data_IF_502301243187
#
_entry.id   IF_502301243187
#
_cell.length_a   1.000
_cell.length_b   1.000
_cell.length_c   1.000
_cell.angle_alpha   90.00
_cell.angle_beta   90.00
_cell.angle_gamma   90.00
#
_symmetry.space_group_name_H-M   'P 1'
#
loop_
_entity.id
_entity.type
_entity.pdbx_description
1 polymer ?
#
# COMPACT_ATOMS: atom_id res chain seq x y z
N UNK A 1 14.37 16.06 -20.50
CA UNK A 1 13.39 16.43 -19.05
C UNK A 1 13.01 14.80 -19.01
N UNK A 2 12.50 14.48 -17.70
CA UNK A 2 11.48 13.56 -16.78
C UNK A 2 10.73 13.83 -16.31
N UNK A 3 9.29 14.47 -16.83
CA UNK A 3 8.15 15.00 -16.11
C UNK A 3 7.27 13.82 -15.59
N UNK A 4 7.82 12.52 -15.58
CA UNK A 4 6.85 12.15 -14.39
C UNK A 4 7.99 11.19 -13.48
N UNK A 5 9.18 11.48 -13.92
CA UNK A 5 10.43 10.49 -13.30
C UNK A 5 10.08 9.12 -13.00
N UNK A 6 9.88 8.49 -14.27
CA UNK A 6 9.74 7.17 -14.74
C UNK A 6 11.27 6.85 -14.87
N UNK A 7 12.43 7.52 -15.17
CA UNK A 7 13.64 7.00 -15.63
C UNK A 7 14.34 6.26 -14.87
N UNK A 8 14.43 7.13 -13.53
CA UNK A 8 15.10 7.04 -12.43
C UNK A 8 14.81 5.15 -11.88
N UNK A 9 13.09 4.78 -11.42
CA UNK A 9 12.64 3.59 -11.71
C UNK A 9 13.61 2.45 -12.45
N UNK A 10 13.05 3.00 -13.76
CA UNK A 10 13.49 1.74 -14.76
C UNK A 10 15.08 1.59 -15.19
N UNK A 11 16.12 3.03 -14.43
CA UNK A 11 17.81 2.82 -14.89
C UNK A 11 17.87 1.79 -13.62
N UNK A 12 17.51 2.39 -12.64
CA UNK A 12 17.59 1.44 -11.19
C UNK A 12 17.22 0.04 -11.45
N UNK A 13 16.09 -0.57 -11.69
CA UNK A 13 15.45 -1.76 -12.19
C UNK A 13 16.78 -2.64 -13.10
N UNK A 14 17.20 -1.93 -14.56
CA UNK A 14 17.84 -2.11 -15.64
C UNK A 14 19.34 -2.56 -15.02
N UNK A 15 19.62 -1.59 -14.32
CA UNK A 15 20.97 -1.76 -13.35
C UNK A 15 21.23 -2.97 -12.66
N UNK A 16 20.16 -3.77 -11.90
CA UNK A 16 20.38 -4.89 -11.62
C UNK A 16 20.04 -6.14 -12.40
N UNK A 17 19.82 -6.04 -13.61
CA UNK A 17 19.61 -7.19 -14.24
C UNK A 17 20.29 -8.30 -14.17
N UNK A 18 21.99 -7.75 -14.29
CA UNK A 18 23.47 -8.76 -13.90
C UNK A 18 23.38 -9.21 -12.87
N UNK A 19 22.46 -8.70 -11.86
CA UNK A 19 22.89 -9.35 -10.52
C UNK A 19 21.11 -10.10 -9.85
N UNK A 20 20.52 -9.90 -10.21
CA UNK A 20 19.00 -10.24 -10.37
C UNK A 20 18.16 -11.51 -10.83
N UNK A 21 18.91 -12.26 -11.24
CA UNK A 21 18.43 -13.13 -12.18
C UNK A 21 17.32 -13.57 -12.42
N UNK A 22 16.25 -13.41 -11.63
CA UNK A 22 14.82 -13.51 -11.94
C UNK A 22 14.23 -11.91 -12.55
N UNK A 23 14.85 -11.06 -12.53
CA UNK A 23 14.52 -10.08 -12.90
C UNK A 23 13.98 -9.13 -14.14
N UNK A 24 12.96 -9.09 -14.90
CA UNK A 24 12.58 -9.46 -16.04
C UNK A 24 11.41 -8.00 -16.43
N UNK A 25 11.87 -7.44 -17.04
CA UNK A 25 11.40 -5.33 -17.44
C UNK A 25 10.05 -6.28 -18.27
N UNK A 26 9.75 -6.99 -18.74
CA UNK A 26 8.33 -7.63 -19.59
C UNK A 26 6.88 -6.75 -19.16
N UNK A 27 6.46 -7.29 -18.13
CA UNK A 27 5.80 -6.54 -16.82
C UNK A 27 5.98 -5.34 -16.74
N UNK A 28 6.86 -4.49 -15.99
CA UNK A 28 6.77 -3.40 -16.01
C UNK A 28 7.08 -2.71 -17.32
N UNK A 29 7.60 -2.98 -18.25
CA UNK A 29 7.07 -1.67 -19.83
C UNK A 29 5.80 -1.87 -20.21
N UNK A 30 5.21 -3.15 -20.31
CA UNK A 30 3.74 -3.64 -20.87
C UNK A 30 2.80 -2.28 -19.97
N UNK A 31 2.89 -1.88 -18.14
CA UNK A 31 1.96 -1.26 -17.20
C UNK A 31 2.99 0.39 -17.55
N UNK A 32 4.37 0.81 -17.72
CA UNK A 32 4.35 1.71 -18.22
C UNK A 32 3.50 2.29 -20.01
N UNK A 33 3.51 1.52 -20.95
CA UNK A 33 2.45 1.78 -22.00
C UNK A 33 1.51 1.85 -22.25
N UNK A 34 0.86 1.33 -20.96
CA UNK A 34 -0.72 0.93 -20.38
C UNK A 34 -0.80 2.22 -19.77
N UNK A 35 -0.35 2.95 -18.55
CA UNK A 35 -0.90 3.72 -17.73
C UNK A 35 -0.36 5.37 -17.92
N UNK A 36 0.79 5.46 -18.90
CA UNK A 36 1.04 6.86 -19.56
C UNK A 36 0.75 6.89 -20.77
N UNK A 37 1.27 8.12 -21.54
CA UNK A 37 0.79 8.16 -22.81
C UNK A 37 2.34 8.36 -22.80
N UNK A 38 2.53 7.87 -24.11
CA UNK A 38 3.81 7.87 -25.15
C UNK A 38 4.36 9.61 -25.53
N UNK A 39 3.92 10.28 -25.43
CA UNK A 39 3.91 11.88 -25.62
C UNK A 39 4.38 12.48 -24.26
N UNK A 40 5.43 12.01 -23.66
CA UNK A 40 6.11 12.45 -22.39
C UNK A 40 5.84 14.04 -22.00
N UNK A 41 6.41 14.59 -23.28
CA UNK A 41 6.81 16.27 -23.23
C UNK A 41 5.74 16.94 -22.96
N UNK A 42 4.51 16.36 -23.30
CA UNK A 42 3.05 17.32 -22.76
C UNK A 42 2.39 17.12 -21.67
N UNK A 43 3.19 16.55 -20.48
CA UNK A 43 3.05 15.92 -19.21
C UNK A 43 3.29 18.12 -18.63
N UNK A 44 4.18 18.53 -19.14
CA UNK A 44 4.95 19.61 -19.32
C UNK A 44 4.64 20.53 -19.17
N UNK A 45 3.42 20.55 -20.33
CA UNK A 45 2.44 21.78 -21.16
C UNK A 45 1.27 21.72 -20.16
N UNK A 46 0.84 20.83 -18.79
CA UNK A 46 -0.13 20.69 -18.51
C UNK A 46 -0.35 20.63 -16.68
N UNK A 47 -1.07 21.96 -16.28
CA UNK A 47 -0.67 21.99 -14.91
C UNK A 47 -1.87 21.07 -14.27
N UNK A 48 -2.71 19.71 -14.77
CA UNK A 48 -3.97 19.31 -14.67
C UNK A 48 -4.18 18.40 -13.53
N UNK A 49 -2.71 18.30 -12.59
CA UNK A 49 -1.89 17.29 -11.36
C UNK A 49 -0.91 18.00 -10.87
N UNK A 50 -1.07 18.05 -9.62
CA UNK A 50 0.54 18.42 -8.63
C UNK A 50 1.66 17.53 -9.10
N UNK A 51 2.79 17.27 -9.23
CA UNK A 51 3.50 16.94 -9.21
C UNK A 51 3.63 15.90 -8.24
N UNK A 52 3.27 14.69 -8.71
CA UNK A 52 3.30 13.41 -7.54
C UNK A 52 4.00 12.53 -8.34
N UNK A 53 5.02 11.68 -7.24
CA UNK A 53 4.92 9.96 -7.70
C UNK A 53 4.74 9.15 -8.33
N UNK A 54 4.99 9.06 -9.40
CA UNK A 54 4.21 8.19 -10.58
C UNK A 54 4.86 6.56 -10.58
N UNK A 55 5.67 6.15 -9.91
CA UNK A 55 6.38 4.86 -10.06
C UNK A 55 7.30 4.86 -9.09
N UNK A 56 7.40 4.01 -7.71
CA UNK A 56 7.79 3.53 -6.70
C UNK A 56 8.80 2.00 -6.98
N UNK A 57 9.89 1.39 -6.67
CA UNK A 57 10.17 0.60 -6.19
C UNK A 57 10.16 -0.02 -5.21
N UNK A 58 9.84 -1.46 -5.04
CA UNK A 58 10.00 -1.91 -3.74
C UNK A 58 10.68 -3.11 -3.58
N UNK A 59 12.02 -3.48 -2.56
CA UNK A 59 12.54 -4.55 -2.83
C UNK A 59 12.07 -5.79 -1.68
N UNK A 60 12.00 -7.15 -1.89
CA UNK A 60 11.62 -7.88 -0.51
C UNK A 60 12.65 -8.69 -0.91
N UNK A 61 13.59 -8.54 0.52
CA UNK A 61 14.71 -9.61 0.55
C UNK A 61 14.20 -10.93 1.01
N UNK A 62 14.24 -11.89 0.18
CA UNK A 62 14.41 -12.88 0.89
C UNK A 62 15.79 -13.52 0.83
N UNK A 63 15.71 -15.19 1.61
CA UNK A 63 17.21 -15.66 2.14
C UNK A 63 18.13 -14.91 1.49
N UNK A 64 18.24 -15.79 0.01
CA UNK A 64 19.28 -15.60 -1.16
C UNK A 64 19.03 -15.06 -2.42
N UNK A 65 17.47 -14.20 -2.51
CA UNK A 65 16.79 -13.51 -3.16
C UNK A 65 16.52 -12.45 -3.45
N UNK A 66 16.42 -11.56 -4.21
CA UNK A 66 16.25 -9.71 -4.15
C UNK A 66 14.50 -9.95 -5.03
N UNK A 67 13.55 -9.77 -4.82
CA UNK A 67 12.34 -9.66 -5.49
C UNK A 67 12.01 -8.37 -5.61
N UNK A 68 12.65 -7.67 -7.15
CA UNK A 68 11.97 -6.20 -7.16
C UNK A 68 10.74 -6.24 -7.67
N UNK A 69 10.15 -5.00 -7.07
CA UNK A 69 8.51 -4.51 -7.37
C UNK A 69 8.57 -3.21 -7.88
N UNK A 70 7.27 -3.38 -8.55
CA UNK A 70 7.35 -1.18 -9.35
C UNK A 70 5.86 -1.55 -8.59
N UNK A 71 5.42 0.00 -8.56
CA UNK A 71 4.19 0.27 -7.56
C UNK A 71 3.78 1.50 -8.78
N UNK A 72 2.77 1.53 -9.85
CA UNK A 72 2.51 2.12 -10.44
C UNK A 72 1.14 3.04 -9.83
N UNK A 73 1.22 4.63 -10.23
CA UNK A 73 -0.01 5.70 -9.85
C UNK A 73 0.27 5.94 -11.18
N UNK A 74 -0.98 5.88 -12.20
CA UNK A 74 -1.24 6.31 -13.03
C UNK A 74 -1.10 8.04 -13.20
N UNK A 75 -1.34 7.99 -14.68
CA UNK A 75 -1.46 9.45 -14.78
C UNK A 75 -1.48 9.78 -16.48
N UNK A 76 -2.93 9.78 -16.86
CA UNK A 76 -2.47 10.15 -18.36
C UNK A 76 -2.75 11.66 -18.28
N UNK A 77 -2.97 11.82 -19.62
CA UNK A 77 -3.06 13.16 -20.18
C UNK A 77 -4.33 13.81 -20.42
N UNK A 78 -4.74 15.33 -19.92
CA UNK A 78 -6.05 15.45 -19.99
C UNK A 78 -7.36 14.61 -19.13
N UNK A 79 -6.42 14.02 -17.90
CA UNK A 79 -7.02 12.84 -16.80
C UNK A 79 -7.30 13.72 -15.81
N UNK A 80 -8.34 14.15 -15.27
CA UNK A 80 -9.10 14.79 -14.38
C UNK A 80 -9.51 13.67 -13.53
N UNK A 81 -9.29 13.57 -11.98
CA UNK A 81 -9.29 12.82 -11.39
C UNK A 81 -8.70 11.60 -11.06
N UNK A 82 -9.03 10.85 -10.51
CA UNK A 82 -8.58 9.14 -9.98
C UNK A 82 -8.94 8.51 -11.56
N UNK A 83 -7.61 7.32 -11.61
CA UNK A 83 -7.92 6.87 -13.12
C UNK A 83 -9.25 6.06 -13.09
N UNK A 84 -9.65 5.82 -14.63
CA UNK A 84 -11.22 5.46 -14.38
C UNK A 84 -10.54 3.50 -14.23
N UNK A 85 -11.72 3.10 -14.10
CA UNK A 85 -12.06 1.53 -13.99
C UNK A 85 -11.49 0.85 -15.38
N UNK A 86 -12.47 1.51 -16.57
CA UNK A 86 -12.32 0.74 -17.06
C UNK A 86 -10.70 1.33 -18.11
N UNK A 87 -9.94 1.64 -17.48
CA UNK A 87 -8.66 1.88 -17.71
C UNK A 87 -7.35 0.90 -17.24
N UNK A 88 -8.15 0.55 -15.94
CA UNK A 88 -7.37 -0.62 -15.23
C UNK A 88 -7.60 -1.99 -15.73
N UNK A 89 -8.97 -2.37 -15.92
CA UNK A 89 -9.49 -3.62 -16.56
C UNK A 89 -8.92 -3.36 -17.77
N UNK A 90 -8.65 -2.11 -19.03
CA UNK A 90 -8.11 -3.08 -19.90
C UNK A 90 -6.52 -3.15 -19.98
N UNK A 91 -5.80 -2.34 -19.34
CA UNK A 91 -4.30 -2.50 -18.94
C UNK A 91 -4.28 -3.91 -18.38
N UNK A 92 -4.71 -4.51 -17.26
CA UNK A 92 -4.50 -5.45 -16.37
C UNK A 92 -4.86 -6.75 -17.49
N UNK A 93 -6.12 -6.77 -17.68
CA UNK A 93 -6.75 -7.86 -19.49
C UNK A 93 -6.08 -8.13 -20.04
N UNK A 94 -5.13 -7.10 -20.32
CA UNK A 94 -4.27 -7.15 -21.71
C UNK A 94 -2.74 -7.64 -21.19
N UNK A 95 -2.89 -7.69 -20.01
CA UNK A 95 -1.41 -8.35 -19.24
C UNK A 95 -1.74 -9.89 -18.89
N UNK A 96 -3.26 -10.47 -18.32
CA UNK A 96 -3.35 -11.32 -18.23
C UNK A 96 -4.61 -11.51 -19.21
N UNK A 97 -4.36 -12.12 -20.53
CA UNK A 97 -5.95 -12.57 -21.35
C UNK A 97 -6.32 -13.59 -20.83
N UNK A 98 -7.45 -13.48 -20.66
CA UNK A 98 -8.55 -14.62 -20.29
C UNK A 98 -8.22 -15.26 -18.79
N UNK A 99 -7.80 -14.73 -17.95
CA UNK A 99 -7.90 -14.61 -16.55
C UNK A 99 -9.32 -14.55 -16.08
N UNK A 100 -9.86 -15.87 -15.67
CA UNK A 100 -11.11 -16.12 -14.76
C UNK A 100 -10.82 -15.03 -13.23
N UNK A 101 -9.80 -15.06 -12.28
CA UNK A 101 -9.57 -14.23 -11.67
C UNK A 101 -9.97 -12.95 -11.69
N UNK A 102 -9.20 -12.56 -12.47
CA UNK A 102 -8.89 -10.96 -12.93
C UNK A 102 -10.71 -10.33 -13.54
N UNK A 103 -11.08 -11.02 -14.10
CA UNK A 103 -12.63 -10.83 -14.25
C UNK A 103 -13.24 -10.70 -13.21
N UNK A 104 -13.33 -11.87 -11.99
CA UNK A 104 -14.17 -11.85 -10.80
C UNK A 104 -13.48 -10.91 -9.99
N UNK A 105 -12.60 -9.92 -9.92
CA UNK A 105 -11.91 -9.33 -9.22
C UNK A 105 -12.57 -8.34 -9.78
N UNK A 106 -12.53 -7.95 -11.28
CA UNK A 106 -13.40 -6.62 -11.74
C UNK A 106 -14.98 -6.65 -11.67
N UNK A 107 -15.43 -7.40 -11.66
CA UNK A 107 -16.84 -7.99 -11.81
C UNK A 107 -17.35 -7.33 -9.79
N UNK A 108 -16.54 -7.81 -9.13
CA UNK A 108 -16.44 -8.05 -7.85
C UNK A 108 -16.23 -6.18 -7.58
N UNK A 109 -15.30 -5.76 -7.88
CA UNK A 109 -15.19 -3.88 -7.90
C UNK A 109 -16.34 -3.09 -8.31
N UNK A 110 -16.49 -3.58 -9.84
CA UNK A 110 -17.41 -2.41 -10.23
C UNK A 110 -19.05 -2.87 -10.40
N UNK A 111 -19.84 -3.50 -9.51
CA UNK A 111 -20.73 -4.08 -9.57
C UNK A 111 -21.02 -4.70 -8.13
N UNK A 112 -20.50 -5.92 -7.50
CA UNK A 112 -20.68 -6.69 -6.46
C UNK A 112 -20.82 -5.43 -5.42
N UNK A 113 -19.29 -4.97 -5.03
CA UNK A 113 -19.62 -4.03 -3.71
C UNK A 113 -20.44 -3.13 -3.74
N UNK A 114 -21.12 -2.28 -5.00
CA UNK A 114 -21.65 -1.37 -5.15
C UNK A 114 -23.21 -2.11 -4.32
N UNK A 115 -23.66 -3.20 -4.59
CA UNK A 115 -24.55 -3.69 -3.95
C UNK A 115 -24.64 -4.02 -2.56
N UNK A 116 -23.52 -4.28 -1.95
CA UNK A 116 -22.36 -4.08 -0.29
C UNK A 116 -22.47 -2.76 -0.11
N UNK A 117 -23.14 -1.89 -0.34
CA UNK A 117 -23.05 -0.34 -0.04
C UNK A 117 -21.38 0.02 -0.79
N UNK A 118 -20.20 -0.82 -0.55
CA UNK A 118 -18.85 -0.79 -0.62
C UNK A 118 -18.62 0.34 -1.67
N UNK A 119 -17.46 1.09 -1.41
CA UNK A 119 -16.99 2.22 -2.51
C UNK A 119 -15.41 2.45 -2.91
N UNK A 120 -15.38 1.07 -3.20
CA UNK A 120 -14.01 0.31 -3.67
C UNK A 120 -12.95 1.35 -4.89
N UNK A 121 -12.34 2.17 -4.71
CA UNK A 121 -11.67 2.74 -5.52
C UNK A 121 -10.28 2.24 -5.65
N UNK A 122 -10.22 1.56 -7.19
CA UNK A 122 -8.88 1.88 -7.67
C UNK A 122 -7.58 2.51 -7.47
N UNK A 123 -6.23 2.63 -6.96
CA UNK A 123 -5.82 3.64 -6.64
C UNK A 123 -4.48 3.69 -7.51
N UNK A 124 -3.55 2.22 -7.27
CA UNK A 124 -2.59 2.23 -7.86
C UNK A 124 -2.25 0.41 -7.77
N UNK A 125 -0.98 0.31 -8.84
CA UNK A 125 -0.51 -0.99 -9.49
C UNK A 125 0.30 -1.23 -8.66
N UNK A 126 0.59 -2.47 -7.76
CA UNK A 126 1.99 -3.33 -7.60
C UNK A 126 2.20 -3.99 -8.27
N UNK A 127 3.36 -4.23 -8.78
CA UNK A 127 3.93 -5.42 -9.92
C UNK A 127 5.23 -6.25 -9.14
N UNK A 128 5.38 -7.45 -9.12
CA UNK A 128 6.81 -8.15 -8.95
C UNK A 128 7.14 -7.96 -10.61
N UNK A 129 8.35 -7.36 -10.74
CA UNK A 129 9.50 -7.18 -11.73
C UNK A 129 10.09 -8.43 -12.38
N UNK A 130 9.37 -9.49 -12.57
CA UNK A 130 9.89 -11.04 -13.15
C UNK A 130 9.15 -11.44 -13.82
N UNK A 131 9.79 -12.52 -14.86
CA UNK A 131 9.21 -13.11 -15.74
C UNK A 131 7.59 -13.33 -15.88
N UNK A 132 6.61 -12.80 -16.65
CA UNK A 132 5.53 -12.83 -16.80
C UNK A 132 4.67 -14.27 -15.88
N UNK A 133 4.99 -15.44 -16.52
CA UNK A 133 4.46 -16.48 -15.75
C UNK A 133 4.53 -16.51 -14.31
N UNK A 134 5.49 -15.81 -13.81
CA UNK A 134 5.92 -15.64 -12.39
C UNK A 134 5.47 -14.60 -11.82
N UNK A 135 5.18 -13.76 -12.78
CA UNK A 135 4.26 -12.49 -12.19
C UNK A 135 2.76 -12.29 -11.51
N UNK A 136 3.00 -10.97 -10.26
CA UNK A 136 1.60 -11.21 -9.69
C UNK A 136 1.59 -9.39 -9.87
N UNK A 137 -0.10 -9.27 -9.82
CA UNK A 137 -0.55 -8.25 -10.15
C UNK A 137 -1.36 -7.88 -8.69
N UNK A 138 -1.28 -6.45 -8.00
CA UNK A 138 -2.21 -6.07 -6.95
C UNK A 138 -2.43 -5.09 -7.07
N UNK A 139 -3.65 -5.23 -7.39
CA UNK A 139 -4.69 -4.01 -7.87
C UNK A 139 -4.94 -3.72 -6.00
N UNK A 140 -4.70 -1.96 -5.81
CA UNK A 140 -4.87 -1.69 -4.52
C UNK A 140 -5.67 -0.35 -4.81
N UNK A 141 -7.02 -1.39 -3.75
CA UNK A 141 -7.93 -0.06 -3.86
C UNK A 141 -8.14 0.73 -2.16
N UNK A 142 -8.74 1.69 -2.59
CA UNK A 142 -8.99 2.66 -1.39
C UNK A 142 -10.53 2.03 -0.57
N UNK A 143 -11.15 2.00 0.30
CA UNK A 143 -12.54 2.18 0.54
C UNK A 143 -13.01 2.58 2.15
N UNK A 144 -13.49 3.64 1.77
CA UNK A 144 -13.92 4.80 2.55
C UNK A 144 -15.09 3.97 4.47
N UNK A 145 -15.55 2.57 3.92
CA UNK A 145 -15.66 2.28 5.24
C UNK A 145 -14.83 1.41 5.78
N UNK A 146 -14.60 1.42 7.47
CA UNK A 146 -13.62 1.13 8.10
C UNK A 146 -14.45 0.45 8.98
N UNK A 147 -15.70 -0.46 8.94
CA UNK A 147 -16.50 -1.33 9.64
C UNK A 147 -15.67 -2.71 9.65
N UNK A 148 -15.53 -3.34 10.73
CA UNK A 148 -14.81 -4.76 10.26
C UNK A 148 -15.89 -5.55 9.62
N UNK A 149 -17.22 -5.49 9.67
CA UNK A 149 -17.94 -6.15 8.32
C UNK A 149 -17.57 -5.68 6.92
N UNK A 150 -17.35 -4.86 6.99
CA UNK A 150 -16.95 -4.07 5.48
C UNK A 150 -15.47 -4.66 5.07
N UNK A 151 -14.49 -4.32 6.15
CA UNK A 151 -13.95 -5.39 5.76
C UNK A 151 -13.80 -6.86 5.76
N UNK A 152 -14.21 -7.41 6.37
CA UNK A 152 -14.47 -9.12 6.01
C UNK A 152 -15.43 -8.72 4.74
N UNK A 153 -16.12 -8.66 4.66
CA UNK A 153 -17.35 -8.09 2.91
C UNK A 153 -16.40 -8.06 1.56
N UNK A 154 -14.87 -7.27 1.58
CA UNK A 154 -13.94 -7.30 1.10
C UNK A 154 -12.87 -8.58 0.75
N UNK A 155 -12.48 -8.60 2.23
CA UNK A 155 -11.54 -10.04 2.35
C UNK A 155 -11.91 -11.02 2.02
N UNK A 156 -13.58 -11.26 1.92
CA UNK A 156 -13.97 -12.67 1.84
C UNK A 156 -14.60 -12.65 0.04
N UNK A 157 -14.72 -11.18 -0.41
CA UNK A 157 -15.57 -11.15 -1.94
C UNK A 157 -16.60 -11.66 -1.93
N UNK A 158 -17.54 -11.27 -0.52
CA UNK A 158 -18.81 -11.56 -0.02
C UNK A 158 -18.97 -13.10 0.05
N UNK A 159 -18.23 -13.62 0.71
CA UNK A 159 -18.52 -15.49 0.90
C UNK A 159 -17.62 -16.22 -0.48
N UNK A 160 -17.09 -15.63 -1.16
CA UNK A 160 -16.20 -16.03 -2.71
C UNK A 160 -15.54 -16.93 -2.14
N UNK A 161 -14.36 -16.12 -0.85
CA UNK A 161 -12.92 -16.84 -0.24
C UNK A 161 -13.79 -17.01 1.06
N UNK A 162 -13.31 -18.37 1.30
CA UNK A 162 -13.76 -19.01 2.64
C UNK A 162 -12.54 -18.76 3.83
N UNK A 163 -12.68 -18.26 5.24
CA UNK A 163 -11.58 -17.71 5.93
C UNK A 163 -12.15 -18.48 6.93
N UNK A 164 -11.40 -19.05 7.64
CA UNK A 164 -11.91 -19.80 9.64
C UNK A 164 -12.13 -18.77 9.86
N UNK A 165 -13.13 -19.14 10.93
CA UNK A 165 -13.98 -18.54 11.82
C UNK A 165 -12.72 -17.90 13.04
N UNK A 166 -11.73 -18.66 13.62
CA UNK A 166 -10.50 -18.52 14.53
C UNK A 166 -9.69 -16.83 13.72
N UNK A 167 -9.81 -17.06 12.28
CA UNK A 167 -8.85 -15.90 11.26
C UNK A 167 -9.50 -14.86 11.55
N UNK A 168 -10.77 -15.23 11.21
CA UNK A 168 -11.50 -13.73 11.51
C UNK A 168 -11.53 -13.27 12.89
N UNK A 169 -11.74 -13.68 13.97
CA UNK A 169 -11.19 -13.39 15.24
C UNK A 169 -10.39 -12.66 15.42
N UNK A 170 -9.18 -13.67 14.79
CA UNK A 170 -7.62 -12.95 14.58
C UNK A 170 -7.44 -11.55 14.48
N UNK A 171 -8.01 -11.34 12.99
CA UNK A 171 -7.79 -10.08 12.26
C UNK A 171 -8.64 -8.99 13.13
N UNK A 172 -10.11 -9.34 13.88
CA UNK A 172 -10.97 -8.65 14.73
C UNK A 172 -9.80 -8.12 15.81
N UNK A 173 -9.41 -8.73 16.46
CA UNK A 173 -8.78 -8.98 17.64
C UNK A 173 -7.36 -8.22 17.59
N UNK A 174 -6.60 -8.39 15.69
CA UNK A 174 -5.35 -7.29 15.92
C UNK A 174 -5.99 -5.80 15.63
N UNK A 175 -7.16 -5.39 14.74
CA UNK A 175 -7.66 -4.63 14.46
C UNK A 175 -8.26 -3.51 15.48
N UNK A 176 -9.08 -4.49 16.78
CA UNK A 176 -9.19 -3.70 18.06
C UNK A 176 -7.92 -3.10 18.66
N UNK A 177 -7.11 -3.81 18.84
CA UNK A 177 -5.84 -3.59 19.61
C UNK A 177 -5.11 -2.46 18.54
N UNK A 178 -4.55 -2.40 17.36
CA UNK A 178 -4.00 -1.16 17.07
C UNK A 178 -5.02 0.28 16.65
N UNK A 179 -6.34 -0.41 16.52
CA UNK A 179 -7.52 0.56 16.44
C UNK A 179 -7.64 1.94 17.45
N UNK A 180 -7.56 1.24 18.78
CA UNK A 180 -8.12 1.75 20.00
C UNK A 180 -9.16 1.46 20.39
N UNK A 181 -9.74 0.11 19.91
CA UNK A 181 -11.08 0.11 20.05
C UNK A 181 -11.81 -0.76 21.60
N UNK A 182 -12.10 -0.03 22.49
CA UNK A 182 -12.71 -0.59 23.56
C UNK A 182 -12.98 -2.00 23.44
N UNK A 183 -13.46 -2.71 24.79
CA UNK A 183 -13.72 -4.63 24.97
C UNK A 183 -15.24 -4.10 24.66
N UNK A 184 -16.43 -4.50 23.72
CA UNK A 184 -17.71 -5.12 23.19
C UNK A 184 -17.75 -4.04 22.33
N UNK A 185 -17.06 -3.11 21.32
CA UNK A 185 -17.23 -2.22 20.50
C UNK A 185 -17.78 -3.12 19.38
N UNK A 186 -18.99 -2.38 18.78
CA UNK A 186 -19.46 -3.45 17.85
C UNK A 186 -18.85 -3.42 16.76
N UNK A 187 -19.02 -5.01 15.74
CA UNK A 187 -18.00 -4.78 14.29
C UNK A 187 -18.86 -3.94 13.10
N UNK A 188 -19.76 -3.53 13.22
CA UNK A 188 -20.69 -2.79 12.33
C UNK A 188 -20.26 -1.23 12.48
N UNK A 189 -19.48 -0.63 13.27
CA UNK A 189 -19.02 0.45 13.96
C UNK A 189 -17.34 0.28 13.86
N UNK A 190 -16.75 1.34 13.15
CA UNK A 190 -15.79 1.39 13.63
C UNK A 190 -15.27 3.16 13.54
N UNK A 191 -14.84 4.20 14.13
CA UNK A 191 -14.82 5.44 14.52
C UNK A 191 -13.46 5.67 13.35
N UNK A 192 -13.79 6.66 12.47
CA UNK A 192 -13.38 7.17 11.53
C UNK A 192 -11.86 7.65 11.87
N UNK A 193 -10.16 7.72 11.34
CA UNK A 193 -9.58 8.27 11.82
C UNK A 193 -9.93 9.92 12.35
N UNK A 194 -9.47 10.23 13.01
CA UNK A 194 -8.77 11.86 13.56
C UNK A 194 -8.73 12.60 12.91
N UNK A 195 -9.33 13.65 12.66
CA UNK A 195 -8.99 14.61 11.25
C UNK A 195 -7.40 14.72 11.06
N UNK A 196 -7.15 14.96 10.33
CA UNK A 196 -5.80 14.77 9.60
C UNK A 196 -5.52 16.21 10.24
N UNK A 197 -4.73 16.28 10.68
CA UNK A 197 -3.66 18.22 11.02
C UNK A 197 -1.99 17.89 10.85
N UNK A 198 -1.76 18.04 9.77
CA UNK A 198 -0.40 18.22 8.98
C UNK A 198 0.41 18.89 10.31
N UNK A 199 0.21 19.86 10.81
CA UNK A 199 0.88 20.33 12.37
C UNK A 199 1.07 18.87 13.43
N UNK A 200 0.53 18.10 13.41
CA UNK A 200 0.84 17.13 14.42
C UNK A 200 1.02 15.37 14.10
N UNK A 201 0.30 15.93 12.65
CA UNK A 201 0.01 14.31 11.69
C UNK A 201 1.25 14.10 11.02
N UNK A 202 2.18 15.09 10.91
CA UNK A 202 3.54 15.11 10.25
C UNK A 202 2.97 15.04 8.37
N UNK A 203 3.23 13.99 7.44
CA UNK A 203 2.76 14.45 5.68
C UNK A 203 2.04 13.50 5.76
N UNK A 204 0.83 14.08 4.90
CA UNK A 204 -0.11 13.13 4.50
C UNK A 204 0.57 12.44 2.59
N UNK A 205 0.89 11.65 3.17
CA UNK A 205 1.67 11.08 1.83
C UNK A 205 0.78 10.39 0.72
N UNK A 206 -0.36 10.46 0.35
CA UNK A 206 -1.29 10.43 -0.85
C UNK A 206 -2.32 10.57 -0.77
N UNK A 207 -3.18 11.57 0.33
CA UNK A 207 -4.70 12.15 0.38
C UNK A 207 -5.27 10.18 1.19
N UNK A 208 -4.92 10.00 1.62
CA UNK A 208 -5.06 8.81 1.79
C UNK A 208 -5.29 8.47 3.96
N UNK A 209 -5.23 9.36 4.61
CA UNK A 209 -5.77 9.72 5.77
C UNK A 209 -7.01 8.68 6.03
N UNK A 210 -6.51 8.25 7.06
CA UNK A 210 -7.80 7.55 6.96
C UNK A 210 -8.47 6.40 6.63
N UNK A 211 -7.98 6.44 5.37
CA UNK A 211 -8.82 5.45 4.60
C UNK A 211 -8.43 4.01 4.71
N UNK A 212 -9.37 2.67 4.35
CA UNK A 212 -8.59 1.39 4.69
C UNK A 212 -8.36 1.37 3.01
N UNK A 213 -7.37 0.40 2.64
CA UNK A 213 -7.24 -0.36 1.45
C UNK A 213 -6.70 -1.45 1.39
N UNK A 214 -6.93 -1.89 0.24
CA UNK A 214 -7.32 -3.48 -0.01
C UNK A 214 -5.80 -3.64 -1.05
N UNK A 215 -5.38 -5.07 -1.58
CA UNK A 215 -4.79 -5.20 -2.42
C UNK A 215 -5.45 -6.67 -3.06
N UNK A 216 -5.84 -7.01 -3.86
CA UNK A 216 -6.07 -7.85 -4.74
C UNK A 216 -5.27 -8.47 -5.29
N UNK A 217 -4.69 -9.23 -4.64
CA UNK A 217 -2.92 -9.99 -5.35
C UNK A 217 -3.61 -11.36 -6.46
N UNK A 218 -3.25 -11.31 -7.37
CA UNK A 218 -3.87 -11.90 -8.68
C UNK A 218 -2.38 -12.41 -9.28
N UNK A 219 -2.18 -13.67 -9.79
CA UNK A 219 -1.02 -13.80 -10.70
C UNK A 219 -1.58 -13.94 -11.78
N UNK A 220 -0.39 -13.79 -12.94
CA UNK A 220 -0.88 -13.42 -14.68
C UNK A 220 -1.32 -14.99 -14.96
N UNK A 221 -0.30 -16.07 -14.17
CA UNK A 221 -0.56 -17.37 -14.83
C UNK A 221 -1.57 -18.30 -13.89
N UNK A 222 -2.14 -17.48 -12.60
CA UNK A 222 -3.36 -17.98 -12.26
C UNK A 222 -4.37 -18.05 -12.54
N UNK A 223 -5.38 -18.86 -11.68
CA UNK A 223 -6.57 -18.84 -12.05
C UNK A 223 -7.75 -19.28 -10.79
N UNK A 224 -6.91 -19.59 -9.52
CA UNK A 224 -6.88 -19.30 -8.16
C UNK A 224 -7.81 -17.93 -8.27
N UNK A 225 -9.11 -17.86 -6.91
CA UNK A 225 -9.20 -16.73 -6.24
C UNK A 225 -8.17 -15.79 -6.02
N UNK A 226 -8.22 -14.73 -6.10
CA UNK A 226 -7.37 -13.78 -5.27
C UNK A 226 -6.88 -13.65 -3.94
N UNK A 227 -5.74 -13.75 -3.40
CA UNK A 227 -5.38 -13.57 -1.84
C UNK A 227 -5.71 -11.32 -1.97
N UNK A 228 -6.32 -11.61 -0.81
CA UNK A 228 -6.86 -10.11 -0.31
C UNK A 228 -5.84 -9.57 1.11
N UNK A 229 -5.46 -8.43 0.75
CA UNK A 229 -4.51 -7.70 2.08
C UNK A 229 -5.18 -6.54 2.01
N UNK A 230 -5.87 -6.66 3.43
CA UNK A 230 -5.85 -5.62 4.14
C UNK A 230 -4.77 -4.77 4.60
N UNK A 231 -5.33 -3.36 5.20
CA UNK A 231 -4.79 -2.22 5.75
C UNK A 231 -5.27 -1.07 6.71
N UNK A 232 -4.65 -1.27 7.42
CA UNK A 232 -5.10 0.16 8.35
C UNK A 232 -3.99 0.84 8.48
N UNK A 233 -4.21 2.59 8.27
CA UNK A 233 -3.77 3.27 8.75
C UNK A 233 -3.49 3.70 10.08
N UNK A 234 -2.46 2.67 11.06
CA UNK A 234 -2.31 2.69 12.01
C UNK A 234 -1.57 3.90 13.31
N UNK A 235 -1.10 4.62 11.99
CA UNK A 235 -0.66 6.33 12.46
C UNK A 235 -1.55 6.93 12.94
N UNK A 236 -3.32 7.16 12.86
CA UNK A 236 -3.85 7.84 13.33
C UNK A 236 -4.92 7.32 14.27
N UNK A 237 -4.56 6.06 14.74
CA UNK A 237 -5.78 5.77 15.71
C UNK A 237 -5.23 5.69 16.97
N UNK A 238 -4.18 5.25 17.41
CA UNK A 238 -2.96 5.94 19.00
C UNK A 238 -2.40 7.04 19.19
N UNK A 239 -1.86 7.39 20.20
CA UNK A 239 -1.55 8.54 20.46
C UNK A 239 -0.31 8.75 19.95
N UNK A 240 0.70 7.90 19.85
CA UNK A 240 2.30 7.51 19.54
C UNK A 240 2.37 6.28 18.87
N UNK A 241 3.70 6.01 18.05
CA UNK A 241 4.07 5.06 17.64
C UNK A 241 4.62 4.00 19.32
N UNK A 242 5.25 4.07 20.17
CA UNK A 242 5.08 3.17 21.41
C UNK A 242 3.87 3.18 21.90
N UNK A 243 2.70 3.53 21.86
CA UNK A 243 0.90 2.79 21.60
C UNK A 243 0.83 1.61 20.68
N UNK A 244 1.37 1.86 19.66
CA UNK A 244 0.96 1.48 18.50
C UNK A 244 1.62 -0.22 18.13
N UNK A 245 3.41 0.08 18.61
CA UNK A 245 4.04 -1.15 19.04
C UNK A 245 3.72 -1.67 19.83
N UNK A 246 3.20 -0.88 21.33
CA UNK A 246 2.85 -2.13 22.22
C UNK A 246 1.57 -2.92 22.13
N UNK A 247 0.41 -2.64 21.43
CA UNK A 247 -0.25 -2.58 21.17
C UNK A 247 -0.35 -4.08 20.37
N UNK A 248 0.50 -4.00 19.00
CA UNK A 248 0.39 -4.67 18.10
C UNK A 248 1.74 -5.78 18.94
N UNK A 249 2.47 -5.64 19.77
CA UNK A 249 3.66 -6.74 20.66
C UNK A 249 2.54 -7.62 21.36
N UNK A 250 1.55 -6.75 22.58
CA UNK A 250 1.13 -7.20 23.25
C UNK A 250 -0.39 -8.44 22.17
N UNK A 251 -1.09 -8.36 20.75
CA UNK A 251 -1.64 -9.12 20.09
C UNK A 251 -0.74 -10.43 20.10
N UNK A 252 0.54 -9.96 19.32
CA UNK A 252 1.68 -10.91 18.92
C UNK A 252 1.82 -11.93 20.18
N UNK A 253 1.96 -11.38 21.31
CA UNK A 253 2.30 -12.17 22.99
C UNK A 253 0.79 -13.43 22.84
N UNK A 254 0.10 -12.77 22.76
CA UNK A 254 -1.49 -13.50 22.76
C UNK A 254 -2.28 -14.43 21.36
N UNK A 255 -1.08 -14.28 21.00
CA UNK A 255 -1.47 -15.28 19.35
C UNK A 255 -0.07 -16.28 19.12
N UNK A 256 0.89 -16.49 20.31
CA UNK A 256 1.72 -17.68 20.12
C UNK A 256 3.22 -16.75 18.96
N UNK A 257 3.31 -15.86 19.27
CA UNK A 257 4.35 -14.57 18.51
C UNK A 257 5.15 -14.22 19.53
N UNK A 258 5.43 -14.05 20.66
CA UNK A 258 6.04 -14.44 22.06
C UNK A 258 7.54 -13.78 21.59
N UNK A 259 8.03 -15.13 21.24
CA UNK A 259 9.42 -15.01 20.36
C UNK A 259 9.50 -14.27 19.51
N UNK A 260 9.32 -13.21 18.70
CA UNK A 260 9.45 -12.46 17.62
C UNK A 260 9.26 -10.55 18.17
N UNK A 261 8.71 -10.62 19.82
CA UNK A 261 8.32 -9.21 20.20
C UNK A 261 9.65 -8.29 20.41
N UNK A 262 10.80 -9.31 20.79
CA UNK A 262 11.93 -8.21 21.29
C UNK A 262 12.88 -7.91 20.24
N UNK A 263 13.01 -8.47 19.07
CA UNK A 263 13.36 -8.20 17.94
C UNK A 263 12.09 -7.08 17.02
N UNK A 264 11.12 -7.24 17.15
CA UNK A 264 10.74 -6.47 16.54
C UNK A 264 10.56 -4.80 17.39
N UNK A 265 10.72 -4.91 18.55
CA UNK A 265 10.99 -3.85 19.61
C UNK A 265 12.42 -3.39 19.29
N UNK A 266 13.80 -3.86 19.19
CA UNK A 266 14.71 -3.54 18.74
C UNK A 266 14.77 -3.28 17.23
N UNK A 267 13.89 -3.47 16.37
CA UNK A 267 14.25 -3.20 15.11
C UNK A 267 13.38 -1.91 15.20
N UNK A 268 12.56 -1.39 15.75
CA UNK A 268 11.57 -0.23 15.85
C UNK A 268 12.76 1.24 16.46
N UNK A 269 13.12 0.78 17.63
CA UNK A 269 14.57 1.61 17.96
C UNK A 269 15.69 1.96 17.15
N UNK A 270 16.21 0.83 16.19
CA UNK A 270 17.41 0.48 15.47
C UNK A 270 16.65 1.63 14.21
N UNK A 271 15.95 1.37 13.50
CA UNK A 271 14.96 2.50 12.52
C UNK A 271 15.17 4.13 13.56
N UNK A 272 14.35 4.15 14.40
CA UNK A 272 13.83 5.24 14.83
C UNK A 272 14.91 5.84 16.06
N UNK A 273 16.13 6.40 15.17
CA UNK A 273 16.97 6.76 16.26
C UNK A 273 16.92 8.00 17.11
N UNK A 274 16.14 9.06 16.60
CA UNK A 274 15.90 10.25 16.29
C UNK A 274 15.13 11.02 17.51
N UNK A 275 14.25 10.23 17.74
CA UNK A 275 13.37 10.65 18.28
C UNK A 275 13.06 9.42 19.74
N UNK A 276 12.22 9.36 20.51
CA UNK A 276 11.39 8.61 21.36
C UNK A 276 10.25 7.92 20.61
N UNK A 277 9.92 6.96 20.60
CA UNK A 277 8.89 6.33 20.02
C UNK A 277 7.20 7.00 20.46
N UNK A 278 7.35 7.38 21.79
CA UNK A 278 6.30 7.47 22.81
C UNK A 278 6.26 9.66 22.57
N UNK A 279 7.38 9.61 21.77
CA UNK A 279 7.11 11.37 21.51
C UNK A 279 6.34 11.71 20.15
N UNK A 280 5.51 10.94 19.62
CA UNK A 280 5.19 11.18 17.98
C UNK A 280 4.67 10.09 17.64
N UNK A 281 3.94 10.18 16.62
CA UNK A 281 3.31 9.27 16.04
C UNK A 281 3.73 9.84 14.10
N UNK A 282 4.06 8.77 13.38
CA UNK A 282 4.44 9.14 11.88
C UNK A 282 5.21 7.98 11.64
N UNK A 283 5.73 7.08 12.51
CA UNK A 283 6.89 6.35 12.05
C UNK A 283 6.12 4.81 11.55
N UNK A 284 5.33 4.01 12.58
CA UNK A 284 4.49 3.62 12.12
C UNK A 284 3.17 3.53 11.14
N UNK A 285 3.11 3.86 10.26
CA UNK A 285 2.04 4.53 9.15
C UNK A 285 1.36 3.41 8.47
N UNK A 286 1.26 1.72 8.40
CA UNK A 286 0.81 1.26 8.12
C UNK A 286 0.54 -0.49 9.04
N UNK A 287 -0.52 -0.85 9.33
CA UNK A 287 -0.48 -2.70 9.33
C UNK A 287 -1.56 -2.97 8.33
N UNK A 288 -0.84 -3.98 7.82
CA UNK A 288 -1.52 -4.84 6.78
C UNK A 288 -1.92 -6.16 7.38
N UNK A 289 -3.08 -6.85 6.94
CA UNK A 289 -3.47 -8.43 7.57
C UNK A 289 -3.71 -9.19 5.91
N UNK A 290 -3.29 -10.10 5.56
CA UNK A 290 -3.69 -10.89 4.71
C UNK A 290 -4.18 -12.53 5.13
N UNK A 291 -4.79 -13.32 5.09
CA UNK A 291 -5.30 -14.46 5.18
C UNK A 291 -4.85 -15.41 3.84
N UNK A 292 -3.71 -16.45 4.45
CA UNK A 292 -3.24 -16.71 3.10
C UNK A 292 -2.99 -18.35 3.89
N UNK A 293 -3.02 -19.31 3.16
CA UNK A 293 -2.37 -20.87 3.33
C UNK A 293 -2.92 -20.96 4.87
N UNK A 294 -4.55 -20.78 4.80
CA UNK A 294 -4.74 -21.20 6.58
C UNK A 294 -3.82 -20.53 7.50
N UNK A 295 -3.36 -19.17 7.25
CA UNK A 295 -2.47 -18.06 8.52
C UNK A 295 -3.04 -16.61 7.96
N UNK A 296 -2.62 -16.61 9.01
CA UNK A 296 -2.67 -14.90 9.41
C UNK A 296 -1.28 -14.52 8.86
N UNK A 297 -1.40 -13.34 7.88
CA UNK A 297 0.23 -12.65 7.90
C UNK A 297 -0.09 -11.52 8.07
N UNK A 298 0.80 -10.85 8.75
CA UNK A 298 0.85 -9.36 9.57
C UNK A 298 1.87 -8.86 9.09
N UNK A 299 1.80 -7.42 8.50
CA UNK A 299 3.08 -6.59 8.22
C UNK A 299 3.10 -5.38 8.51
N UNK A 300 4.28 -4.84 9.26
CA UNK A 300 3.99 -3.29 10.06
C UNK A 300 5.05 -2.68 8.57
N UNK A 301 4.50 -1.70 8.00
CA UNK A 301 5.03 -0.47 7.14
C UNK A 301 5.10 0.45 8.46
N UNK A 302 7.00 0.50 8.49
CA UNK A 302 8.01 1.77 9.09
C UNK A 302 8.21 2.73 8.30
N UNK A 303 7.96 3.83 8.60
CA UNK A 303 8.82 4.76 7.72
C UNK A 303 9.73 5.27 8.39
N UNK A 304 11.37 5.37 7.66
CA UNK A 304 12.38 5.26 8.53
C UNK A 304 12.68 6.90 9.64
N UNK A 305 11.46 7.95 8.65
CA UNK A 305 11.54 9.13 9.06
C UNK A 305 13.07 9.96 8.19
N UNK A 306 13.13 9.57 7.18
CA UNK A 306 14.66 10.28 6.61
C UNK A 306 15.03 11.42 6.87
N UNK A 307 13.69 12.27 6.64
CA UNK A 307 13.44 13.91 6.65
C UNK A 307 12.97 14.50 7.51
N UNK A 308 12.96 13.81 9.03
CA UNK A 308 12.42 14.54 10.29
C UNK A 308 13.09 15.58 10.21
N UNK A 309 12.76 16.67 11.37
CA UNK A 309 13.54 17.51 11.29
C UNK A 309 14.79 17.06 12.92
N UNK A 310 14.53 16.04 13.41
CA UNK A 310 15.77 15.92 14.47
C UNK A 310 16.63 15.06 13.90
N UNK A 311 16.19 14.17 12.44
CA UNK A 311 17.58 14.16 11.93
C UNK A 311 18.30 14.94 11.19
N UNK A 312 18.07 16.05 11.29
CA UNK A 312 18.37 16.77 10.11
C UNK A 312 19.11 17.66 11.06
N UNK A 313 18.92 17.55 12.31
CA UNK A 313 19.82 18.18 13.37
C UNK A 313 18.96 19.76 13.78
N UNK A 314 17.62 19.70 13.18
CA UNK A 314 16.71 21.17 13.70
C UNK A 314 17.04 22.09 12.61
N UNK A 315 17.50 21.89 11.22
CA UNK A 315 17.55 22.84 10.61
C UNK A 315 16.62 22.26 9.77
N UNK A 316 15.42 23.48 9.89
CA UNK A 316 14.33 23.59 8.47
C UNK A 316 15.79 23.60 6.94
N UNK A 317 15.09 22.43 6.20
CA UNK A 317 14.94 22.48 4.90
C UNK A 317 13.99 22.80 4.89
N UNK A 318 13.38 24.02 4.02
CA UNK A 318 11.97 24.42 3.92
C UNK A 318 11.97 23.10 3.02
N UNK A 319 10.86 22.64 3.27
CA UNK A 319 10.26 21.27 2.22
C UNK A 319 9.73 22.34 0.62
N UNK A 320 9.44 23.31 0.95
CA UNK A 320 9.39 24.28 0.00
C UNK A 320 10.89 24.61 -0.96
N UNK A 321 11.97 24.24 -0.38
CA UNK A 321 13.17 24.26 -0.76
C UNK A 321 13.42 22.72 -1.97
N UNK A 322 12.95 21.49 -1.50
CA UNK A 322 13.32 20.48 -2.41
C UNK A 322 11.89 21.02 -3.43
N UNK A 323 10.65 21.37 -3.23
CA UNK A 323 10.24 21.63 -4.23
C UNK A 323 10.25 22.96 -5.08
N UNK A 324 10.84 23.69 -4.82
CA UNK A 324 11.68 24.98 -5.22
C UNK A 324 12.97 24.60 -5.71
N UNK A 325 13.89 23.30 -5.56
CA UNK A 325 14.87 22.97 -5.96
C UNK A 325 14.34 22.24 -7.78
N UNK A 326 13.38 21.47 -7.36
CA UNK A 326 12.88 20.89 -8.30
C UNK A 326 12.34 21.58 -9.48
N UNK A 327 12.12 23.06 -8.77
CA UNK A 327 11.72 24.11 -9.68
C UNK A 327 12.32 25.15 -10.24
N UNK A 328 13.09 25.58 -9.32
CA UNK A 328 14.51 26.68 -9.85
C UNK A 328 15.75 26.14 -10.61
N UNK A 329 16.24 24.83 -10.82
CA UNK A 329 17.23 24.27 -11.62
C UNK A 329 16.74 23.87 -13.06
N UNK A 330 15.44 24.66 -13.55
CA UNK A 330 15.03 24.18 -14.36
C UNK A 330 14.66 25.90 -15.45
#
# INVERSE_FOLDING_TARGET
MDPLNIKPAAETLYSMTSQVSSLDMTVFNHFISKLYDPAWHKYLETDERPIMTNVCLGFEFLNREILPKAYFFPRKLGQVGLTPIDVWEEALTAAAPQSLTMSTVFSFIKQDSAELGLTLTPLWLGIDVVRPADARLKLCCAEARTSFESVMSVLTMDGRINIEPDLVEQTWGIMKAVCDLPAGFPRSQVPKAPKYNASVDGIDTAGLWGTFFYYFDTGIGREELPDIKFYIPVCHYRADDEAIASATASWMRNHGRDQYVDAYWNTLRAIITHRSLGESRGAHMWLSMMVRGGKLQATSYIAPEGYHLKRLGGRERPQNAIAERVTRDF
#
